data_IF_698285241032
#
_entry.id   IF_698285241032
#
_cell.length_a   1.000
_cell.length_b   1.000
_cell.length_c   1.000
_cell.angle_alpha   90.00
_cell.angle_beta   90.00
_cell.angle_gamma   90.00
#
_symmetry.space_group_name_H-M   'P 1'
#
loop_
_entity.id
_entity.type
_entity.pdbx_description
1 polymer ?
#
# COMPACT_ATOMS: atom_id res chain seq x y z
N UNK A 1 -18.88 -0.39 -7.52
CA UNK A 1 -20.31 -0.83 -7.77
C UNK A 1 -20.59 0.21 -8.75
N UNK A 2 -20.62 0.27 -9.98
CA UNK A 2 -20.83 1.41 -10.88
C UNK A 2 -20.53 2.21 -10.91
N UNK A 3 -19.51 2.54 -9.80
CA UNK A 3 -19.18 4.14 -9.70
C UNK A 3 -17.98 4.84 -10.68
N UNK A 4 -17.64 5.64 -11.47
CA UNK A 4 -17.40 6.21 -12.41
C UNK A 4 -17.79 5.30 -13.76
N UNK A 5 -19.22 4.97 -13.94
CA UNK A 5 -19.20 4.13 -14.87
C UNK A 5 -18.59 2.62 -15.30
N UNK A 6 -17.57 2.40 -14.30
CA UNK A 6 -17.22 1.24 -14.40
C UNK A 6 -17.70 -0.06 -13.50
N UNK A 7 -17.62 -1.14 -14.05
CA UNK A 7 -17.42 -2.65 -13.63
C UNK A 7 -16.59 -3.08 -12.63
N UNK A 8 -16.64 -3.65 -12.06
CA UNK A 8 -15.50 -4.37 -11.24
C UNK A 8 -14.47 -3.95 -10.98
N UNK A 9 -12.66 -4.40 -11.07
CA UNK A 9 -11.73 -3.84 -10.35
C UNK A 9 -10.61 -3.40 -11.37
N UNK A 10 -10.92 -3.68 -12.54
CA UNK A 10 -10.29 -3.12 -14.04
C UNK A 10 -10.17 -1.13 -14.13
N UNK A 11 -10.10 -0.78 -13.31
CA UNK A 11 -9.87 0.70 -13.28
C UNK A 11 -8.70 1.66 -12.28
N UNK A 12 -7.88 2.22 -12.19
CA UNK A 12 -7.06 3.14 -11.40
C UNK A 12 -7.93 4.22 -9.92
N UNK A 13 -8.99 3.92 -10.27
CA UNK A 13 -9.98 4.81 -9.26
C UNK A 13 -9.52 3.80 -7.73
N UNK A 14 -9.87 4.97 -6.82
CA UNK A 14 -9.68 4.71 -5.46
C UNK A 14 -10.15 3.40 -4.90
N UNK A 15 -11.60 3.51 -5.17
CA UNK A 15 -12.37 2.86 -4.80
C UNK A 15 -12.26 1.09 -5.33
N UNK A 16 -11.41 1.40 -6.75
CA UNK A 16 -10.80 -0.38 -6.29
C UNK A 16 -9.64 -0.63 -5.78
N UNK A 17 -8.38 0.80 -5.84
CA UNK A 17 -6.94 0.51 -5.60
C UNK A 17 -6.87 0.04 -3.87
N UNK A 18 -8.06 0.79 -3.12
CA UNK A 18 -7.98 1.06 -1.83
C UNK A 18 -8.35 -0.23 -0.90
N UNK A 19 -7.60 -0.53 -0.73
CA UNK A 19 -8.33 -1.89 0.30
C UNK A 19 -7.92 -2.31 1.73
N UNK A 20 -9.20 -2.65 2.30
CA UNK A 20 -8.94 -2.46 4.03
C UNK A 20 -7.48 -3.22 4.09
N UNK A 21 -6.84 -3.08 5.37
CA UNK A 21 -5.48 -3.46 5.72
C UNK A 21 -5.54 -3.30 7.57
N UNK A 22 -5.88 -4.69 7.97
CA UNK A 22 -5.70 -4.62 9.33
C UNK A 22 -4.73 -5.54 9.99
N UNK A 23 -3.46 -5.53 10.50
CA UNK A 23 -2.87 -6.31 11.21
C UNK A 23 -2.85 -6.28 12.90
N UNK A 24 -3.05 -7.82 13.05
CA UNK A 24 -2.94 -8.05 14.34
C UNK A 24 -1.93 -8.38 14.91
N UNK A 25 -0.92 -7.83 15.72
CA UNK A 25 0.49 -8.18 16.12
C UNK A 25 0.02 -8.34 17.73
N UNK A 26 0.25 -10.18 18.57
CA UNK A 26 0.07 -10.32 19.58
C UNK A 26 1.08 -9.32 20.37
N UNK A 27 2.34 -9.38 20.01
CA UNK A 27 3.47 -8.68 20.59
C UNK A 27 3.54 -7.21 20.62
N UNK A 28 2.57 -6.12 20.03
CA UNK A 28 1.87 -5.09 19.80
C UNK A 28 2.11 -4.24 21.40
N UNK A 29 2.82 -3.24 21.85
CA UNK A 29 2.47 -2.38 22.84
C UNK A 29 1.22 -1.96 23.01
N UNK A 30 0.97 -1.21 21.66
CA UNK A 30 -0.41 -0.53 20.65
C UNK A 30 -1.36 -1.50 20.62
N UNK A 31 -2.37 -1.04 20.85
CA UNK A 31 -4.06 -2.11 20.41
C UNK A 31 -4.79 -0.55 19.59
N UNK A 32 -5.44 -1.28 18.55
CA UNK A 32 -6.73 -0.45 17.61
C UNK A 32 -6.18 0.98 17.46
N UNK A 33 -4.96 1.17 16.77
CA UNK A 33 -4.24 2.38 16.57
C UNK A 33 -4.70 2.16 14.67
N UNK A 34 -4.82 3.50 14.70
CA UNK A 34 -4.91 3.99 12.94
C UNK A 34 -3.28 4.68 12.22
N UNK A 35 -3.02 4.11 11.21
CA UNK A 35 -2.07 4.94 10.57
C UNK A 35 -2.79 5.34 9.03
N UNK A 36 -2.45 6.74 8.94
CA UNK A 36 -3.04 6.92 7.41
C UNK A 36 -1.92 7.34 5.88
N UNK A 37 -0.66 6.74 6.94
CA UNK A 37 0.57 6.51 6.49
C UNK A 37 0.50 5.66 4.40
N UNK A 38 0.90 6.01 3.59
CA UNK A 38 0.96 5.45 2.73
C UNK A 38 1.35 3.90 2.28
N UNK A 39 1.07 3.08 1.93
CA UNK A 39 1.16 1.30 2.18
C UNK A 39 1.11 0.63 0.57
N UNK A 40 1.88 -0.74 0.80
CA UNK A 40 1.34 -1.19 -0.80
C UNK A 40 1.17 -3.13 -0.37
N UNK A 41 0.76 -3.54 -0.97
CA UNK A 41 0.63 -4.98 -0.57
C UNK A 41 2.02 -5.63 -0.51
N UNK A 42 2.71 -5.02 -1.35
CA UNK A 42 3.99 -6.02 -1.30
C UNK A 42 5.01 -5.68 -0.08
N UNK A 43 4.55 -4.74 0.92
CA UNK A 43 5.14 -4.42 2.16
C UNK A 43 4.12 -5.64 3.11
N UNK A 44 3.57 -6.62 2.91
CA UNK A 44 3.59 -7.39 3.96
C UNK A 44 4.89 -8.74 4.15
N UNK A 45 5.25 -8.80 2.92
CA UNK A 45 6.14 -9.54 3.04
C UNK A 45 7.16 -9.77 3.86
N UNK A 46 7.86 -8.59 3.49
CA UNK A 46 8.96 -8.11 4.98
C UNK A 46 8.55 -7.57 5.99
N UNK A 47 7.44 -7.32 6.09
CA UNK A 47 6.75 -6.89 7.74
C UNK A 47 6.93 -8.27 8.39
N UNK A 48 6.10 -9.26 7.75
CA UNK A 48 6.15 -10.74 8.09
C UNK A 48 8.02 -11.09 8.66
N UNK A 49 8.68 -10.94 7.67
CA UNK A 49 10.12 -11.61 8.18
C UNK A 49 10.64 -11.11 9.35
N UNK A 50 10.21 -9.23 9.49
CA UNK A 50 10.57 -8.59 10.77
C UNK A 50 9.88 -8.93 11.84
N UNK A 51 8.66 -9.35 11.71
CA UNK A 51 7.79 -9.68 12.80
C UNK A 51 8.51 -11.30 13.39
N UNK A 52 9.03 -11.96 12.60
CA UNK A 52 9.40 -13.42 12.68
C UNK A 52 10.63 -13.79 12.99
N UNK A 53 11.53 -12.52 12.92
CA UNK A 53 13.04 -12.81 12.89
C UNK A 53 13.38 -13.26 11.84
N UNK A 54 13.15 -13.43 10.96
CA UNK A 54 13.68 -14.30 9.33
C UNK A 54 14.23 -12.73 8.38
N UNK A 55 15.48 -13.41 7.90
CA UNK A 55 15.84 -12.01 6.79
C UNK A 55 15.47 -11.88 5.61
N UNK A 56 14.81 -10.65 5.54
CA UNK A 56 14.16 -10.13 4.02
C UNK A 56 15.83 -10.44 3.07
N UNK A 57 14.83 -11.33 1.96
CA UNK A 57 15.75 -11.38 0.55
C UNK A 57 16.16 -10.17 -0.07
N UNK A 58 17.38 -9.87 -0.62
CA UNK A 58 18.00 -8.76 -1.33
C UNK A 58 16.67 -7.78 -2.53
N UNK A 59 16.21 -9.08 -2.91
CA UNK A 59 15.37 -8.78 -4.21
C UNK A 59 13.93 -8.18 -3.67
N UNK A 60 13.65 -8.25 -2.70
CA UNK A 60 12.33 -7.65 -2.09
C UNK A 60 12.19 -6.07 -2.33
N UNK A 61 11.56 -5.82 -2.49
CA UNK A 61 11.16 -4.03 -2.76
C UNK A 61 10.00 -3.57 -1.93
N UNK A 62 9.40 -4.09 -1.27
CA UNK A 62 8.28 -4.17 -0.32
C UNK A 62 9.35 -3.22 0.94
N UNK A 63 8.31 -2.73 1.73
CA UNK A 63 9.21 -2.15 3.56
C UNK A 63 8.22 -2.56 4.46
N UNK A 64 9.00 -2.86 5.66
CA UNK A 64 8.34 -3.42 6.36
C UNK A 64 7.65 -2.76 7.17
N UNK A 65 6.05 -2.77 7.59
CA UNK A 65 5.10 -1.91 8.23
C UNK A 65 5.30 -2.03 10.10
N UNK A 66 6.56 -2.54 10.35
CA UNK A 66 6.44 -3.16 12.09
C UNK A 66 6.79 -1.40 12.52
N UNK A 67 7.46 -0.75 11.67
CA UNK A 67 7.70 0.75 12.37
C UNK A 67 6.79 1.52 12.95
N UNK A 68 5.54 1.15 11.58
CA UNK A 68 3.92 1.68 11.92
C UNK A 68 3.45 1.30 13.14
N UNK A 69 3.77 0.24 13.38
CA UNK A 69 3.38 -0.87 14.69
C UNK A 69 3.58 0.35 15.78
N UNK A 70 4.83 0.19 15.39
CA UNK A 70 5.65 1.18 16.85
C UNK A 70 5.03 2.70 17.17
N UNK A 71 4.86 3.33 15.67
CA UNK A 71 4.28 4.71 16.02
C UNK A 71 3.47 5.02 14.47
N UNK A 72 2.21 4.91 14.80
CA UNK A 72 1.76 5.39 13.74
C UNK A 72 1.88 6.80 12.88
N UNK A 73 2.64 7.41 13.22
CA UNK A 73 2.72 8.99 12.79
C UNK A 73 3.99 8.56 12.03
N UNK A 74 4.93 7.36 11.63
CA UNK A 74 5.76 6.71 11.11
C UNK A 74 5.41 6.79 10.06
N UNK A 75 6.08 6.82 8.63
CA UNK A 75 6.13 6.42 7.22
C UNK A 75 7.40 5.69 6.86
N UNK A 76 6.92 4.88 6.38
CA UNK A 76 7.83 4.23 5.12
C UNK A 76 8.12 3.87 3.98
N UNK A 77 7.28 5.00 3.33
CA UNK A 77 6.87 5.80 2.33
C UNK A 77 6.58 7.26 1.86
N UNK A 78 6.60 7.93 0.71
CA UNK A 78 6.03 9.00 0.86
C UNK A 78 4.34 8.67 -0.05
N UNK A 79 5.08 7.95 -1.01
CA UNK A 79 3.25 8.00 -1.68
C UNK A 79 3.56 5.87 -1.98
N UNK A 80 1.98 5.27 -2.40
CA UNK A 80 2.05 4.25 -3.07
C UNK A 80 1.59 4.24 -4.43
N UNK A 81 2.53 3.32 -5.20
CA UNK A 81 1.90 3.12 -6.37
C UNK A 81 1.19 1.70 -6.93
N UNK A 82 0.25 2.00 -7.53
CA UNK A 82 -0.47 0.82 -8.41
C UNK A 82 -0.58 1.09 -10.04
N UNK A 83 -0.28 0.63 -10.82
CA UNK A 83 -0.01 -0.06 -12.12
C UNK A 83 -1.56 -0.77 -12.41
N UNK A 84 -2.32 -0.62 -13.64
CA UNK A 84 -2.90 -1.12 -14.61
C UNK A 84 -2.72 -0.80 -16.04
N UNK A 85 -1.90 -1.63 -17.04
CA UNK A 85 -1.90 -1.64 -18.34
C UNK A 85 -0.81 -0.66 -18.20
N UNK A 86 -1.25 0.19 -19.11
CA UNK A 86 -0.58 1.38 -19.64
C UNK A 86 -0.99 2.63 -18.88
N UNK A 87 -1.54 2.50 -17.56
CA UNK A 87 -1.77 3.01 -16.33
C UNK A 87 -1.00 3.14 -15.20
N UNK A 88 -0.84 4.52 -14.66
CA UNK A 88 -0.46 4.21 -13.26
C UNK A 88 -1.01 5.48 -12.40
N UNK A 89 -0.81 4.79 -11.07
CA UNK A 89 -1.71 5.38 -9.92
C UNK A 89 -0.56 5.57 -8.95
N UNK A 90 -0.48 7.14 -8.60
CA UNK A 90 0.31 7.32 -7.34
C UNK A 90 0.02 8.07 -6.28
N UNK A 91 -0.62 7.44 -5.35
CA UNK A 91 -0.98 8.19 -3.99
C UNK A 91 -0.19 8.66 -2.68
N UNK A 92 -0.23 9.70 -2.38
CA UNK A 92 0.59 10.41 -1.45
C UNK A 92 -0.54 10.72 -0.39
N UNK A 93 0.44 11.13 0.99
CA UNK A 93 -0.81 11.01 2.04
C UNK A 93 -1.78 12.25 1.50
N UNK A 94 -1.68 13.58 1.26
CA UNK A 94 -2.18 14.29 0.85
C UNK A 94 -3.24 14.02 -1.17
N UNK A 95 -2.25 13.76 -2.08
CA UNK A 95 -2.92 13.54 -3.02
C UNK A 95 -2.95 12.44 -4.08
N UNK A 96 -3.81 12.20 -5.34
CA UNK A 96 -3.75 10.92 -5.62
C UNK A 96 -3.66 11.60 -7.26
N UNK A 97 -2.68 10.95 -7.90
CA UNK A 97 -2.20 11.30 -9.57
C UNK A 97 -2.42 10.25 -10.12
N UNK A 98 -3.28 9.98 -11.09
CA UNK A 98 -3.65 9.08 -12.01
C UNK A 98 -3.26 10.08 -13.69
N UNK A 99 -2.42 9.12 -14.24
CA UNK A 99 -1.98 9.33 -15.73
C UNK A 99 -2.16 7.93 -16.46
N UNK A 100 -2.62 7.78 -17.40
CA UNK A 100 -2.56 6.93 -18.33
C UNK A 100 -1.59 7.48 -20.04
N UNK A 101 -0.77 6.06 -20.00
CA UNK A 101 0.15 6.65 -21.38
C UNK A 101 -0.89 6.51 -22.15
N UNK A 102 -0.69 7.02 -23.54
CA UNK A 102 -1.57 6.79 -25.23
C UNK A 102 0.02 6.03 -25.57
N UNK A 103 -0.52 4.91 -25.66
CA UNK A 103 0.48 4.36 -27.02
C UNK A 103 0.47 4.86 -27.85
N UNK A 104 1.67 5.48 -28.73
CA UNK A 104 1.74 6.43 -29.99
C UNK A 104 1.91 4.81 -31.11
N UNK A 105 1.14 5.71 -32.36
CA UNK A 105 0.81 4.75 -33.09
C UNK A 105 1.92 4.49 -34.05
#
# INVERSE_FOLDING_TARGET
>A
MGEHGHWQKQTLFENSTRIPLIISNPNSEKKGVKSNSPVELIDLYPTLMDLTNINTPKHVVGKSLEPLMKNVNNSVRGSAITRWRNGYSIKTKRYRLTKWEVMAN
#
